data_IF_556203631662
#
_entry.id   IF_556203631662
#
_cell.length_a   1.000
_cell.length_b   1.000
_cell.length_c   1.000
_cell.angle_alpha   90.00
_cell.angle_beta   90.00
_cell.angle_gamma   90.00
#
_symmetry.space_group_name_H-M   'P 1'
#
loop_
_entity.id
_entity.type
_entity.pdbx_description
1 polymer ?
#
# COMPACT_ATOMS: atom_id res chain seq x y z
N UNK A 1 0.21 12.50 -18.74
CA UNK A 1 0.62 11.93 -16.94
C UNK A 1 0.34 12.27 -15.75
N UNK A 2 -0.13 10.66 -15.16
CA UNK A 2 -0.53 10.11 -14.04
C UNK A 2 0.00 10.89 -13.11
N UNK A 3 -0.70 11.40 -12.44
CA UNK A 3 0.04 12.07 -11.07
C UNK A 3 -0.40 11.48 -9.49
N UNK A 4 0.11 11.74 -8.31
CA UNK A 4 -0.85 11.25 -7.11
C UNK A 4 -1.27 12.46 -7.02
N UNK A 5 -1.54 13.86 -7.21
CA UNK A 5 -2.32 14.44 -7.17
C UNK A 5 -3.71 14.67 -8.18
N UNK A 6 -3.52 13.93 -9.24
CA UNK A 6 -4.66 13.69 -10.17
C UNK A 6 -5.64 12.65 -9.93
N UNK A 7 -5.04 11.97 -9.17
CA UNK A 7 -5.80 10.58 -8.42
C UNK A 7 -6.29 10.80 -7.13
N UNK A 8 -6.07 12.00 -6.44
CA UNK A 8 -6.86 12.42 -5.04
C UNK A 8 -7.81 13.01 -5.33
N UNK A 9 -7.33 14.06 -6.54
CA UNK A 9 -8.46 15.39 -6.98
C UNK A 9 -9.78 14.43 -6.82
N UNK A 10 -10.91 15.58 -6.41
CA UNK A 10 -12.13 15.06 -6.50
C UNK A 10 -12.38 14.30 -5.12
N UNK A 11 -12.08 14.13 -4.48
CA UNK A 11 -12.13 12.73 -3.21
C UNK A 11 -12.52 13.25 -2.31
N UNK A 12 -13.06 12.48 -1.34
CA UNK A 12 -13.43 13.05 -0.06
C UNK A 12 -11.60 13.26 0.71
N UNK A 13 -11.66 14.84 1.49
CA UNK A 13 -10.49 15.35 2.11
C UNK A 13 -9.93 14.14 3.11
N UNK A 14 -10.35 13.21 3.32
CA UNK A 14 -9.78 12.28 4.09
C UNK A 14 -8.99 11.16 3.64
N UNK A 15 -8.99 11.11 2.00
CA UNK A 15 -8.83 10.03 1.60
C UNK A 15 -7.33 10.19 1.34
N UNK A 16 -6.95 11.80 1.09
CA UNK A 16 -5.74 12.47 1.18
C UNK A 16 -4.77 12.68 2.38
N UNK A 17 -5.49 12.42 3.38
CA UNK A 17 -4.65 12.17 5.04
C UNK A 17 -4.47 10.97 5.26
N UNK A 18 -5.45 9.88 4.86
CA UNK A 18 -5.29 8.59 4.72
C UNK A 18 -3.83 8.25 3.78
N UNK A 19 -4.05 8.67 2.93
CA UNK A 19 -2.14 8.68 1.77
C UNK A 19 -0.98 9.19 2.31
N UNK A 20 -1.02 10.12 3.34
CA UNK A 20 -0.49 10.86 3.11
C UNK A 20 0.28 9.98 4.70
N UNK A 21 -0.63 9.58 5.94
CA UNK A 21 -0.33 8.52 6.66
C UNK A 21 0.80 7.41 6.57
N UNK A 22 -0.08 6.62 5.35
CA UNK A 22 0.38 5.54 4.98
C UNK A 22 2.22 6.18 3.91
N UNK A 23 2.37 6.47 3.50
CA UNK A 23 3.29 7.11 2.86
C UNK A 23 4.67 7.55 4.11
N UNK A 24 4.09 8.46 4.97
CA UNK A 24 5.20 8.45 6.42
C UNK A 24 5.16 7.70 7.20
N UNK A 25 4.27 6.41 6.92
CA UNK A 25 4.79 5.21 7.47
C UNK A 25 6.01 4.01 7.07
N UNK A 26 5.72 4.05 5.61
CA UNK A 26 6.53 3.73 4.72
C UNK A 26 8.09 4.34 4.61
N UNK A 27 7.91 5.62 4.60
CA UNK A 27 9.82 6.31 4.27
C UNK A 27 9.94 6.24 5.74
N UNK A 28 9.87 5.84 6.68
CA UNK A 28 10.23 5.60 8.18
C UNK A 28 11.21 4.26 7.83
N UNK A 29 10.93 3.12 6.97
CA UNK A 29 11.16 1.72 6.75
C UNK A 29 12.49 2.11 5.38
N UNK A 30 12.56 3.15 4.91
CA UNK A 30 13.60 3.60 4.06
C UNK A 30 13.28 3.91 2.47
N UNK A 31 14.32 3.96 1.72
CA UNK A 31 13.42 5.05 0.63
C UNK A 31 12.51 4.51 -0.39
N UNK A 32 11.07 5.38 -0.64
CA UNK A 32 10.20 4.99 -1.56
C UNK A 32 10.01 5.27 -2.65
N UNK A 33 9.37 4.89 -3.61
CA UNK A 33 9.22 5.33 -4.69
C UNK A 33 7.50 5.43 -5.16
N UNK A 34 7.25 6.63 -5.54
CA UNK A 34 5.30 6.76 -5.76
C UNK A 34 5.68 6.83 -6.94
N UNK A 35 4.92 5.62 -7.98
CA UNK A 35 4.71 5.70 -8.65
C UNK A 35 2.88 5.44 -9.43
N UNK A 36 2.70 6.80 -9.92
CA UNK A 36 1.24 6.71 -9.89
C UNK A 36 1.24 6.39 -11.50
N UNK A 37 0.10 5.54 -11.29
CA UNK A 37 -0.55 4.70 -12.44
C UNK A 37 -1.86 5.59 -12.79
N UNK A 38 -2.73 5.11 -13.76
CA UNK A 38 -4.05 5.19 -14.35
C UNK A 38 -5.25 5.26 -12.99
N UNK A 39 -5.18 4.31 -12.51
CA UNK A 39 -6.25 3.80 -11.23
C UNK A 39 -5.62 3.78 -9.71
N UNK A 40 -4.46 3.78 -9.60
CA UNK A 40 -3.82 3.70 -8.73
C UNK A 40 -2.14 4.21 -8.59
N UNK A 41 -1.11 3.94 -7.30
CA UNK A 41 -0.19 4.58 -7.14
C UNK A 41 0.50 3.35 -6.91
N UNK A 42 1.53 2.67 -7.51
CA UNK A 42 2.41 1.25 -6.94
C UNK A 42 3.74 2.23 -6.50
N UNK A 43 3.44 1.32 -5.01
CA UNK A 43 4.57 1.92 -4.08
C UNK A 43 6.05 0.66 -3.94
N UNK A 44 7.05 0.85 -4.51
CA UNK A 44 8.53 0.11 -4.47
C UNK A 44 9.41 0.88 -3.69
N UNK A 45 10.67 -0.37 -3.43
CA UNK A 45 11.47 0.77 -2.77
C UNK A 45 12.72 1.65 -3.62
N UNK A 46 12.90 1.21 -4.88
CA UNK A 46 13.50 2.05 -5.68
C UNK A 46 12.65 1.88 -6.94
N UNK A 47 13.57 2.34 -7.84
CA UNK A 47 13.22 2.58 -9.49
C UNK A 47 13.39 1.09 -10.04
N UNK A 48 14.45 0.27 -9.55
CA UNK A 48 14.65 -1.18 -10.60
C UNK A 48 13.44 -2.56 -9.34
N UNK A 49 13.12 -1.80 -8.29
CA UNK A 49 12.42 -3.44 -7.48
C UNK A 49 11.21 -3.26 -7.83
N UNK A 50 10.38 -4.52 -7.81
CA UNK A 50 8.99 -4.77 -8.10
C UNK A 50 7.95 -3.93 -7.12
N UNK A 51 7.09 -3.53 -7.11
CA UNK A 51 6.14 -3.02 -6.33
C UNK A 51 6.05 -3.92 -5.34
N UNK A 52 5.96 -3.51 -4.02
CA UNK A 52 5.49 -4.15 -3.05
C UNK A 52 3.92 -4.09 -2.18
N UNK A 53 3.36 -2.65 -2.68
CA UNK A 53 1.91 -1.83 -2.47
C UNK A 53 1.15 -1.81 -3.36
N UNK A 54 0.06 -1.38 -3.47
CA UNK A 54 -0.44 -0.32 -4.34
C UNK A 54 -1.70 0.05 -3.74
N UNK A 55 -1.93 1.24 -4.17
CA UNK A 55 -2.86 2.01 -2.97
C UNK A 55 -3.95 2.54 -4.33
N UNK A 56 -5.10 2.39 -3.75
CA UNK A 56 -5.88 2.67 -5.04
C UNK A 56 -7.07 3.20 -4.12
N UNK A 57 -6.97 4.61 -4.45
CA UNK A 57 -8.04 6.12 -4.11
C UNK A 57 -9.53 5.63 -4.56
N UNK A 58 -10.18 5.48 -3.57
CA UNK A 58 -11.88 5.18 -3.46
C UNK A 58 -12.21 6.40 -3.19
N UNK A 59 -13.54 6.65 -3.19
CA UNK A 59 -14.06 8.16 -2.84
C UNK A 59 -14.04 8.67 -1.49
N UNK A 60 -14.24 7.47 -0.86
CA UNK A 60 -14.17 8.19 0.53
C UNK A 60 -13.04 7.07 1.89
N UNK A 61 -12.03 6.51 1.12
CA UNK A 61 -10.93 5.77 2.07
C UNK A 61 -10.09 5.09 0.70
N UNK A 62 -9.17 4.49 1.22
CA UNK A 62 -8.01 3.75 0.14
C UNK A 62 -8.43 2.72 0.26
N UNK A 63 -8.27 1.61 -1.02
CA UNK A 63 -7.85 -0.02 -0.96
C UNK A 63 -6.55 -0.05 -1.23
N UNK A 64 -5.83 -0.21 -0.16
CA UNK A 64 -4.28 -0.68 -0.01
C UNK A 64 -3.75 -1.95 0.00
N UNK A 65 -3.02 -2.78 -1.11
CA UNK A 65 -3.04 -3.82 -1.28
C UNK A 65 -1.30 -3.96 -0.82
N UNK A 66 -1.12 -5.11 -0.06
CA UNK A 66 0.37 -5.33 0.14
C UNK A 66 1.16 -6.94 -0.10
N UNK A 67 1.96 -7.00 -0.29
CA UNK A 67 2.57 -8.51 -0.97
C UNK A 67 3.50 -8.81 0.38
N UNK A 68 3.26 -10.04 0.89
CA UNK A 68 3.88 -10.56 1.89
C UNK A 68 4.16 -12.40 1.47
N UNK A 69 5.14 -12.82 2.37
CA UNK A 69 5.15 -14.18 1.97
C UNK A 69 4.34 -15.22 2.80
N UNK A 70 3.58 -14.70 3.36
CA UNK A 70 1.99 -15.39 3.56
C UNK A 70 1.10 -14.25 3.59
N UNK A 71 0.01 -15.48 3.91
CA UNK A 71 -1.25 -14.61 3.88
C UNK A 71 -1.43 -13.94 5.13
N UNK A 72 -1.62 -12.94 5.31
CA UNK A 72 -2.37 -11.78 6.31
C UNK A 72 -3.41 -12.61 6.78
N UNK A 73 -3.36 -13.08 8.19
CA UNK A 73 -4.73 -13.45 9.16
C UNK A 73 -5.50 -12.89 9.78
N UNK A 74 -6.33 -12.11 9.04
CA UNK A 74 -6.95 -10.75 10.03
C UNK A 74 -8.22 -10.50 9.36
N UNK A 75 -9.15 -10.00 10.32
CA UNK A 75 -11.01 -9.89 9.62
C UNK A 75 -10.70 -8.12 8.97
N UNK A 76 -9.63 -7.97 8.97
CA UNK A 76 -9.15 -6.36 8.17
C UNK A 76 -8.81 -6.49 6.74
N UNK A 77 -8.13 -7.81 6.74
CA UNK A 77 -8.10 -8.32 5.12
C UNK A 77 -9.12 -8.58 4.63
N UNK A 78 -9.69 -8.39 3.39
CA UNK A 78 -10.84 -8.48 2.74
C UNK A 78 -10.95 -9.19 1.77
N UNK A 79 -9.68 -9.32 1.04
CA UNK A 79 -9.03 -10.20 -0.30
C UNK A 79 -7.62 -10.75 -0.12
N UNK A 80 -7.21 -11.81 -0.12
CA UNK A 80 -6.18 -12.52 -0.53
C UNK A 80 -6.02 -13.34 -1.71
N UNK A 81 -4.93 -13.16 -2.78
CA UNK A 81 -4.73 -14.00 -3.72
C UNK A 81 -3.11 -14.62 -3.52
N UNK A 82 -2.97 -15.83 -3.72
CA UNK A 82 -1.87 -15.95 -3.59
C UNK A 82 -1.31 -15.99 -5.41
N UNK A 83 0.06 -15.34 -5.52
CA UNK A 83 0.20 -15.06 -6.86
C UNK A 83 1.49 -15.60 -6.82
N UNK A 84 2.02 -16.38 -5.93
CA UNK A 84 3.56 -17.45 -6.42
C UNK A 84 3.50 -18.42 -5.27
N UNK A 85 4.30 -19.12 -5.06
CA UNK A 85 4.77 -20.17 -4.05
C UNK A 85 4.77 -19.41 -2.49
N UNK A 86 5.48 -18.27 -2.73
CA UNK A 86 5.86 -17.10 -1.40
C UNK A 86 5.27 -15.91 -1.60
N UNK A 87 4.67 -15.33 -2.21
CA UNK A 87 3.39 -13.85 -2.22
C UNK A 87 2.45 -14.22 -2.53
N UNK A 88 2.07 -13.22 -1.95
CA UNK A 88 1.02 -13.18 -1.44
C UNK A 88 0.08 -11.62 -1.69
N UNK A 89 -0.88 -11.26 -2.57
CA UNK A 89 -1.59 -10.10 -2.27
C UNK A 89 -2.94 -9.99 -1.63
N UNK A 90 -2.54 -9.19 -0.61
CA UNK A 90 -3.86 -8.70 0.58
C UNK A 90 -4.40 -7.87 0.17
N UNK A 91 -5.51 -7.28 0.00
CA UNK A 91 -6.35 -5.95 0.06
C UNK A 91 -6.89 -5.76 1.49
N UNK A 92 -7.12 -4.45 1.72
CA UNK A 92 -7.19 -4.10 3.17
C UNK A 92 -8.10 -2.60 2.82
N UNK A 93 -9.25 -2.17 3.20
CA UNK A 93 -9.87 -1.14 3.32
C UNK A 93 -9.57 -0.11 4.35
N UNK A 94 -8.57 1.06 3.88
CA UNK A 94 -8.26 1.88 4.69
C UNK A 94 -10.04 3.09 4.89
N UNK A 95 -10.42 3.38 5.80
CA UNK A 95 -11.58 4.91 5.78
C UNK A 95 -11.48 5.49 6.56
N UNK A 96 -10.36 5.46 7.61
CA UNK A 96 -10.04 6.54 8.45
C UNK A 96 -8.51 6.30 8.89
N UNK A 97 -8.05 7.68 9.08
CA UNK A 97 -6.33 7.88 9.67
C UNK A 97 -5.91 7.04 10.65
N UNK A 98 -6.68 6.83 11.53
CA UNK A 98 -6.31 5.98 13.31
C UNK A 98 -6.32 4.72 12.53
N UNK A 99 -6.76 4.21 11.40
CA UNK A 99 -6.66 2.69 10.81
C UNK A 99 -5.08 2.35 10.28
N UNK A 100 -4.29 3.29 10.04
CA UNK A 100 -2.79 3.52 9.72
C UNK A 100 -2.31 3.13 11.09
N UNK A 101 -2.59 2.33 12.14
CA UNK A 101 -1.97 1.85 13.15
C UNK A 101 -0.71 1.17 12.96
N UNK A 102 -0.41 0.73 14.26
CA UNK A 102 1.02 -0.28 14.51
C UNK A 102 0.82 -1.19 13.71
N UNK A 103 -0.75 -1.93 13.71
CA UNK A 103 -0.69 -3.04 13.34
C UNK A 103 -0.27 -3.40 11.82
N UNK A 104 -1.26 -2.15 10.95
CA UNK A 104 -1.13 -2.02 9.60
C UNK A 104 0.03 -1.37 9.54
N UNK A 105 1.05 -1.15 10.25
CA UNK A 105 2.57 -0.39 10.02
C UNK A 105 3.35 -2.04 9.83
N UNK A 106 3.06 -2.75 10.58
CA UNK A 106 3.63 -4.11 10.41
C UNK A 106 3.61 -4.72 10.00
N UNK A 107 2.63 -4.66 9.09
CA UNK A 107 2.37 -5.43 8.08
C UNK A 107 2.79 -4.74 6.29
N UNK A 108 2.97 -3.30 6.78
CA UNK A 108 3.68 -2.65 5.77
C UNK A 108 5.02 -2.59 5.70
N UNK A 109 5.50 -2.88 6.75
CA UNK A 109 6.76 -3.34 7.14
C UNK A 109 7.58 -4.66 6.44
N UNK A 110 6.92 -5.81 6.79
CA UNK A 110 6.79 -6.98 6.15
C UNK A 110 6.82 -7.00 4.95
N UNK A 111 5.80 -6.25 4.00
CA UNK A 111 5.98 -6.11 2.58
C UNK A 111 7.19 -5.34 1.93
N UNK A 112 7.41 -3.86 2.34
CA UNK A 112 8.48 -3.73 1.99
C UNK A 112 10.04 -4.39 2.38
N UNK A 113 9.90 -4.92 3.47
CA UNK A 113 11.35 -6.05 3.53
C UNK A 113 11.17 -6.72 2.58
N UNK A 114 10.23 -7.35 2.42
CA UNK A 114 10.46 -8.66 1.49
C UNK A 114 10.35 -8.21 -0.05
N UNK A 115 10.52 -6.95 -0.19
CA UNK A 115 10.55 -6.11 -1.69
C UNK A 115 12.72 -6.50 -2.20
N UNK A 116 13.06 -6.49 -1.26
CA UNK A 116 14.59 -6.34 -0.96
C UNK A 116 14.88 -7.39 -1.03
N UNK A 117 14.22 -8.69 -0.97
CA UNK A 117 14.26 -9.86 -0.87
C UNK A 117 14.97 -10.24 -2.30
N UNK A 118 15.88 -11.11 -2.51
CA UNK A 118 16.11 -11.56 -4.14
C UNK A 118 15.97 -12.76 -4.15
N UNK A 119 15.03 -13.56 -3.47
CA UNK A 119 14.27 -15.19 -3.33
C UNK A 119 13.36 -15.22 -4.30
#
# INVERSE_FOLDING_TARGET
>A
VFTVDSLLAGRAPVVEVIYVRIIEAMRGFGPLVEDAKKTCVHLAADDEAPAFAGVHPRKAGILLNLRTAAPISSPRVRKVEQLSRHRFFNEILVESPDEVDAELAGWMREAYALSGSKV
#
